data_IF_499676943756
#
_entry.id   IF_499676943756
#
_cell.length_a   1.000
_cell.length_b   1.000
_cell.length_c   1.000
_cell.angle_alpha   90.00
_cell.angle_beta   90.00
_cell.angle_gamma   90.00
#
_symmetry.space_group_name_H-M   'P 1'
#
loop_
_entity.id
_entity.type
_entity.pdbx_description
1 polymer ?
#
# COMPACT_ATOMS: atom_id res chain seq x y z
N UNK A 1 -21.63 23.21 -10.89
CA UNK A 1 -21.05 21.87 -10.74
C UNK A 1 -19.29 21.68 -10.68
N UNK A 2 -18.30 21.43 -9.74
CA UNK A 2 -16.96 21.59 -9.67
C UNK A 2 -16.14 20.70 -10.75
N UNK A 3 -15.44 21.49 -11.63
CA UNK A 3 -14.59 20.46 -12.27
C UNK A 3 -13.54 19.93 -11.14
N UNK A 4 -13.80 18.74 -10.97
CA UNK A 4 -12.90 17.89 -10.06
C UNK A 4 -12.11 17.10 -11.63
N UNK A 5 -11.28 17.79 -11.89
CA UNK A 5 -10.24 17.45 -12.42
C UNK A 5 -9.46 16.27 -11.82
N UNK A 6 -8.89 15.01 -12.35
CA UNK A 6 -7.81 14.50 -11.95
C UNK A 6 -6.86 14.97 -11.81
N UNK A 7 -5.67 15.03 -10.14
CA UNK A 7 -4.62 15.40 -9.56
C UNK A 7 -3.54 14.50 -10.40
N UNK A 8 -2.79 15.03 -10.96
CA UNK A 8 -1.38 13.77 -11.42
C UNK A 8 -0.49 14.19 -11.25
N UNK A 9 0.23 13.66 -9.89
CA UNK A 9 1.42 14.40 -9.58
C UNK A 9 2.54 12.93 -9.78
N UNK A 10 4.01 13.36 -9.76
CA UNK A 10 4.37 12.70 -9.72
C UNK A 10 5.42 11.66 -8.29
N UNK A 11 4.54 12.22 -7.61
CA UNK A 11 5.32 11.20 -6.83
C UNK A 11 4.12 10.06 -6.15
N UNK A 12 3.16 10.98 -6.26
CA UNK A 12 1.27 10.07 -5.80
C UNK A 12 0.88 9.74 -7.06
N UNK A 13 1.19 9.85 -8.57
CA UNK A 13 0.64 9.33 -9.32
C UNK A 13 -0.72 9.84 -10.12
N UNK A 14 -1.90 8.88 -10.52
CA UNK A 14 -2.68 9.91 -11.06
C UNK A 14 -4.23 9.64 -9.71
N UNK A 15 -4.59 10.56 -8.89
CA UNK A 15 -4.97 10.83 -8.38
C UNK A 15 -6.60 11.23 -8.88
N UNK A 16 -7.41 9.75 -8.66
CA UNK A 16 -8.72 10.05 -9.25
C UNK A 16 -10.33 10.98 -8.35
N UNK A 17 -10.88 11.83 -8.55
CA UNK A 17 -11.78 12.35 -7.05
C UNK A 17 -12.86 11.19 -7.00
N UNK A 18 -13.20 11.12 -5.94
CA UNK A 18 -15.09 10.02 -5.55
C UNK A 18 -15.99 10.50 -6.14
N UNK A 19 -16.97 9.62 -7.02
CA UNK A 19 -17.91 9.79 -7.14
C UNK A 19 -19.17 10.58 -6.44
N UNK A 20 -18.71 10.20 -4.90
CA UNK A 20 -19.57 10.65 -3.93
C UNK A 20 -18.35 11.99 -2.88
N UNK A 21 -18.96 12.68 -1.80
CA UNK A 21 -18.04 12.82 -1.00
C UNK A 21 -17.03 11.90 -0.13
N UNK A 22 -15.45 11.91 -0.60
CA UNK A 22 -15.09 10.76 -0.12
C UNK A 22 -13.95 11.26 -0.55
N UNK A 23 -12.92 9.73 -0.26
CA UNK A 23 -11.28 9.59 -0.34
C UNK A 23 -11.06 9.45 -1.93
N UNK A 24 -9.62 10.55 -2.16
CA UNK A 24 -9.17 10.77 -3.40
C UNK A 24 -8.09 9.12 -3.54
N UNK A 25 -8.43 8.48 -4.97
CA UNK A 25 -7.89 7.45 -4.88
C UNK A 25 -6.97 7.13 -5.78
N UNK A 26 -5.66 6.54 -6.01
CA UNK A 26 -5.05 6.67 -6.75
C UNK A 26 -3.92 5.54 -7.00
N UNK A 27 -3.06 5.05 -7.57
CA UNK A 27 -2.16 4.34 -7.33
C UNK A 27 -0.09 4.95 -7.40
N UNK A 28 0.30 4.59 -6.96
CA UNK A 28 1.82 4.10 -7.16
C UNK A 28 2.48 3.62 -6.64
N UNK A 29 3.31 2.95 -7.68
CA UNK A 29 4.93 2.54 -7.31
C UNK A 29 5.87 2.83 -6.71
N UNK A 30 6.49 1.99 -5.38
CA UNK A 30 6.74 1.91 -4.67
C UNK A 30 8.16 0.90 -4.75
N UNK A 31 8.79 0.97 -5.34
CA UNK A 31 10.38 0.20 -5.76
C UNK A 31 10.00 -1.18 -6.05
N UNK A 32 8.62 -0.80 -7.50
CA UNK A 32 8.66 -2.37 -8.08
C UNK A 32 7.06 -2.50 -7.50
N UNK A 33 6.65 -2.18 -6.42
CA UNK A 33 4.98 -2.96 -5.56
C UNK A 33 4.29 -1.50 -6.17
N UNK A 34 3.16 -1.68 -6.41
CA UNK A 34 1.69 -1.12 -6.68
C UNK A 34 1.53 -0.98 -5.67
N UNK A 35 0.98 0.11 -5.25
CA UNK A 35 0.36 0.58 -3.71
C UNK A 35 -0.76 1.90 -3.90
N UNK A 36 -2.01 0.99 -3.47
CA UNK A 36 -3.47 2.08 -3.65
C UNK A 36 -2.66 3.03 -2.88
N UNK A 37 -3.28 4.64 -2.91
CA UNK A 37 -3.26 5.09 -2.10
C UNK A 37 -4.57 5.66 -2.13
N UNK A 38 -5.36 6.14 -0.45
CA UNK A 38 -6.61 6.63 -0.70
C UNK A 38 -6.48 7.92 0.20
N UNK A 39 -6.42 9.04 -0.11
CA UNK A 39 -6.03 10.48 0.71
C UNK A 39 -7.61 11.15 0.61
N UNK A 40 -8.45 11.45 1.78
CA UNK A 40 -9.40 12.06 2.77
C UNK A 40 -9.34 13.16 2.73
N UNK A 41 -9.63 13.80 1.75
CA UNK A 41 -9.92 15.40 0.93
C UNK A 41 -11.56 15.87 1.56
N UNK A 42 -11.34 16.90 2.79
CA UNK A 42 -12.33 17.29 3.43
C UNK A 42 -12.89 18.45 2.28
N UNK A 43 -14.07 18.33 1.82
CA UNK A 43 -14.84 18.86 0.82
C UNK A 43 -14.94 20.64 0.90
N UNK A 44 -13.49 21.00 1.60
CA UNK A 44 -13.05 22.44 1.55
C UNK A 44 -11.96 22.60 0.52
N UNK A 45 -11.91 23.22 -0.32
CA UNK A 45 -10.69 22.94 -1.66
C UNK A 45 -9.51 24.52 -1.12
N UNK A 46 -10.21 24.72 0.03
CA UNK A 46 -8.75 25.11 0.75
C UNK A 46 -7.62 24.58 1.09
N UNK A 47 -7.81 23.51 1.21
CA UNK A 47 -7.05 22.81 2.05
C UNK A 47 -6.27 21.64 1.32
N UNK A 48 -6.93 21.55 0.03
CA UNK A 48 -6.48 20.37 -0.99
C UNK A 48 -5.12 20.34 -1.53
N UNK A 49 -4.62 21.48 -1.32
CA UNK A 49 -2.84 21.62 -1.78
C UNK A 49 -2.21 21.08 -0.20
N UNK A 50 -2.48 21.67 0.90
CA UNK A 50 -2.01 21.35 2.13
C UNK A 50 -1.83 19.42 2.25
N UNK A 51 -3.18 18.79 1.86
CA UNK A 51 -3.16 17.53 2.04
C UNK A 51 -2.14 16.97 0.91
N UNK A 52 -2.57 17.39 -0.15
CA UNK A 52 -2.02 16.68 -0.97
C UNK A 52 -0.42 16.84 -0.85
N UNK A 53 -0.01 18.16 -0.35
CA UNK A 53 1.38 17.82 0.03
C UNK A 53 2.18 16.98 1.07
N UNK A 54 1.42 16.73 1.95
CA UNK A 54 1.40 16.19 3.17
C UNK A 54 1.26 14.67 2.35
N UNK A 55 0.35 14.09 1.28
CA UNK A 55 0.36 12.61 1.43
C UNK A 55 1.80 12.62 0.40
N UNK A 56 2.28 13.76 -0.30
CA UNK A 56 3.46 13.64 -0.91
C UNK A 56 4.90 13.38 0.00
N UNK A 57 4.84 13.64 0.94
CA UNK A 57 5.51 13.46 2.36
C UNK A 57 5.78 12.49 2.82
N UNK A 58 4.46 11.59 2.99
CA UNK A 58 4.58 10.23 3.54
C UNK A 58 4.72 9.61 2.18
N UNK A 59 4.59 9.61 1.19
CA UNK A 59 5.23 8.73 0.03
C UNK A 59 6.16 8.83 -0.05
N UNK A 60 7.12 9.71 -0.14
CA UNK A 60 8.59 9.93 -0.05
C UNK A 60 9.32 9.28 1.12
N UNK A 61 8.80 9.88 2.04
CA UNK A 61 9.32 9.40 3.23
C UNK A 61 9.40 7.35 3.10
N UNK A 62 8.30 6.90 3.02
CA UNK A 62 8.08 5.05 3.04
C UNK A 62 9.02 4.95 1.47
N UNK A 63 9.39 5.59 0.40
CA UNK A 63 10.22 5.41 -0.71
C UNK A 63 11.49 5.41 0.34
N UNK A 64 11.92 6.36 1.08
CA UNK A 64 13.28 6.46 1.06
C UNK A 64 13.45 5.80 2.33
N UNK A 65 12.30 4.97 3.29
CA UNK A 65 12.46 4.04 3.86
C UNK A 65 12.28 2.55 3.73
N UNK A 66 11.80 2.34 2.69
CA UNK A 66 11.16 1.47 2.17
C UNK A 66 11.92 0.02 3.29
N UNK A 67 12.66 -0.54 3.54
CA UNK A 67 12.85 -1.39 4.02
C UNK A 67 12.94 -1.74 5.88
N UNK A 68 12.81 -0.61 6.53
CA UNK A 68 12.66 -0.62 7.51
C UNK A 68 11.34 -0.37 7.26
N UNK A 69 10.23 0.15 6.55
CA UNK A 69 8.89 0.12 6.92
C UNK A 69 8.79 -1.57 6.83
N UNK A 70 9.16 -1.80 6.11
CA UNK A 70 9.00 -3.72 5.47
C UNK A 70 9.65 -4.44 6.80
N UNK A 71 10.37 -4.01 7.36
CA UNK A 71 10.76 -4.90 8.44
C UNK A 71 9.85 -4.70 9.96
N UNK A 72 9.59 -3.18 9.67
CA UNK A 72 8.46 -3.17 11.06
C UNK A 72 7.53 -3.85 10.55
N UNK A 73 6.59 -3.83 9.62
CA UNK A 73 5.68 -4.45 9.03
C UNK A 73 4.98 -5.99 9.40
N UNK A 74 6.72 -6.17 8.92
CA UNK A 74 7.20 -7.97 9.11
C UNK A 74 6.87 -8.39 10.91
N UNK A 75 7.40 -7.42 11.19
CA UNK A 75 7.32 -7.42 12.91
C UNK A 75 5.86 -7.04 13.32
N UNK A 76 5.22 -6.42 12.91
CA UNK A 76 3.96 -6.17 13.74
C UNK A 76 3.19 -7.39 13.33
N UNK A 77 3.46 -7.91 12.21
CA UNK A 77 2.44 -9.20 11.74
C UNK A 77 2.55 -10.38 12.53
N UNK A 78 4.06 -10.41 12.53
CA UNK A 78 4.53 -11.36 13.66
C UNK A 78 4.09 -11.70 14.41
N UNK A 79 4.14 -10.72 15.45
CA UNK A 79 3.31 -10.68 16.92
C UNK A 79 2.15 -10.71 16.50
N UNK A 80 1.26 -10.14 15.64
CA UNK A 80 -0.53 -10.55 15.45
C UNK A 80 -0.44 -12.21 15.56
N UNK A 81 0.14 -12.96 14.87
CA UNK A 81 0.24 -14.69 14.20
C UNK A 81 0.77 -15.22 15.59
N UNK A 82 1.81 -14.56 16.01
CA UNK A 82 2.49 -15.17 17.28
C UNK A 82 1.50 -15.44 18.82
N UNK A 83 0.89 -13.67 18.87
CA UNK A 83 -0.22 -13.62 19.55
C UNK A 83 -1.67 -15.31 19.85
N UNK A 84 -1.83 -14.78 18.28
CA UNK A 84 -3.01 -15.88 17.76
C UNK A 84 -2.77 -17.39 17.98
N UNK A 85 -1.45 -17.69 17.65
CA UNK A 85 -0.91 -19.29 17.97
C UNK A 85 0.31 -19.37 18.80
N UNK A 86 0.00 -18.99 20.33
CA UNK A 86 1.19 -19.30 21.01
C UNK A 86 1.68 -20.37 21.06
N UNK A 87 1.49 -21.51 20.58
CA UNK A 87 2.46 -22.95 20.66
C UNK A 87 3.26 -22.90 19.58
N UNK A 88 3.14 -22.46 18.47
CA UNK A 88 3.96 -22.45 17.14
C UNK A 88 4.51 -20.94 16.70
N UNK A 89 5.07 -20.53 17.83
CA UNK A 89 5.84 -18.66 17.75
C UNK A 89 6.82 -19.08 16.63
N UNK A 90 7.14 -18.28 15.94
CA UNK A 90 7.67 -17.77 14.39
C UNK A 90 8.58 -16.87 15.19
N UNK A 91 9.94 -16.94 14.54
CA UNK A 91 10.83 -16.08 14.77
C UNK A 91 10.76 -15.81 13.77
N UNK A 92 11.38 -14.14 13.60
CA UNK A 92 11.05 -13.21 12.33
C UNK A 92 11.63 -13.85 11.09
N UNK A 93 12.79 -14.58 10.86
CA UNK A 93 13.36 -15.41 9.36
C UNK A 93 12.55 -16.50 9.31
N UNK A 94 11.82 -17.39 9.90
CA UNK A 94 11.16 -18.24 9.66
C UNK A 94 9.89 -17.98 9.00
N UNK A 95 9.16 -16.82 9.64
CA UNK A 95 7.77 -15.72 9.07
C UNK A 95 8.39 -15.60 7.83
N UNK A 96 9.43 -14.86 7.63
CA UNK A 96 9.40 -13.84 6.12
C UNK A 96 9.60 -15.12 5.09
N UNK A 97 10.54 -16.00 5.72
CA UNK A 97 10.79 -17.36 4.85
C UNK A 97 9.22 -17.58 4.58
N UNK A 98 8.31 -17.65 5.27
CA UNK A 98 7.24 -18.26 4.99
C UNK A 98 5.99 -17.52 4.41
N UNK A 99 6.41 -16.14 4.39
CA UNK A 99 5.42 -15.43 3.46
C UNK A 99 6.25 -15.35 2.20
N UNK A 100 7.67 -15.75 1.52
CA UNK A 100 8.07 -15.54 0.22
C UNK A 100 8.18 -16.95 -0.21
N UNK A 101 7.70 -18.04 0.42
CA UNK A 101 7.15 -19.49 0.01
C UNK A 101 5.81 -19.37 -0.48
N UNK A 102 5.14 -18.81 0.10
CA UNK A 102 3.76 -18.21 -0.42
C UNK A 102 3.84 -17.49 -1.65
N UNK A 103 4.67 -16.58 -1.64
CA UNK A 103 3.84 -15.25 -2.73
C UNK A 103 4.41 -16.33 -4.31
N UNK A 104 5.77 -17.54 -3.73
CA UNK A 104 5.77 -18.63 -4.96
C UNK A 104 5.25 -19.34 -5.61
N UNK A 105 4.22 -19.58 -4.18
CA UNK A 105 3.32 -20.63 -4.75
C UNK A 105 2.01 -20.17 -5.47
N UNK A 106 1.78 -18.86 -5.10
CA UNK A 106 0.70 -17.52 -5.87
C UNK A 106 1.34 -17.90 -7.18
N UNK A 107 2.34 -17.46 -7.60
CA UNK A 107 2.77 -17.21 -9.06
C UNK A 107 3.01 -18.83 -9.66
N UNK A 108 2.74 -19.61 -9.39
CA UNK A 108 2.89 -21.25 -10.25
C UNK A 108 1.54 -21.59 -10.14
N UNK A 109 0.04 -21.14 -9.03
CA UNK A 109 -0.75 -21.07 -9.79
C UNK A 109 -1.33 -20.18 -10.51
N UNK A 110 -0.87 -19.35 -11.18
CA UNK A 110 -1.60 -18.46 -12.24
C UNK A 110 -0.82 -18.77 -13.27
N UNK A 111 -0.32 -19.43 -13.42
CA UNK A 111 0.65 -20.11 -14.90
C UNK A 111 -0.25 -21.86 -15.20
N UNK A 112 -1.50 -22.34 -14.85
CA UNK A 112 -1.90 -23.18 -15.08
C UNK A 112 -3.30 -23.43 -14.78
N UNK A 113 -3.99 -23.16 -15.96
CA UNK A 113 -5.05 -23.68 -16.81
C UNK A 113 -5.35 -23.14 -18.23
N UNK A 114 -4.50 -23.84 -18.88
CA UNK A 114 -5.41 -25.07 -19.88
C UNK A 114 -6.20 -24.60 -20.71
N UNK A 115 -6.14 -24.03 -21.82
CA UNK A 115 -6.44 -24.51 -23.20
C UNK A 115 -6.93 -26.25 -22.65
N UNK A 116 -7.94 -26.09 -23.15
CA UNK A 116 -9.53 -27.46 -23.42
C UNK A 116 -10.83 -26.98 -24.38
#
# INVERSE_FOLDING_TARGET
>A
MASSDEIHDPVLGTLVPPDEPGCWEGTVDIMGLEVDIAIDIPGNESQLEAIVAFAKEVVLFVQANESRVRETAVNELLEEVNQNWPDDKLTADEFRDSLELESTQLLHKSSGSATG
#
